data_IF_306169789954
#
_entry.id   IF_306169789954
#
_cell.length_a   1.000
_cell.length_b   1.000
_cell.length_c   1.000
_cell.angle_alpha   90.00
_cell.angle_beta   90.00
_cell.angle_gamma   90.00
#
_symmetry.space_group_name_H-M   'P 1'
#
loop_
_entity.id
_entity.type
_entity.pdbx_description
1 polymer ?
#
# COMPACT_ATOMS: atom_id res chain seq x y z
N UNK A 1 -8.57 -9.60 23.04
CA UNK A 1 -8.63 -8.71 22.01
C UNK A 1 -9.62 -8.31 21.39
N UNK A 2 -9.70 -6.46 20.93
CA UNK A 2 -10.72 -5.73 20.65
C UNK A 2 -10.59 -6.35 19.17
N UNK A 3 -11.31 -7.43 18.96
CA UNK A 3 -11.56 -7.68 17.05
C UNK A 3 -12.88 -6.85 16.56
N UNK A 4 -13.79 -6.27 17.50
CA UNK A 4 -14.45 -5.60 16.49
C UNK A 4 -14.09 -3.94 16.01
N UNK A 5 -13.13 -3.48 16.79
CA UNK A 5 -12.61 -2.28 16.71
C UNK A 5 -11.31 -3.03 15.51
N UNK A 6 -11.01 -4.01 15.43
CA UNK A 6 -9.41 -4.14 14.80
C UNK A 6 -10.22 -4.73 13.51
N UNK A 7 -11.17 -5.19 13.14
CA UNK A 7 -11.86 -5.45 12.14
C UNK A 7 -12.24 -3.80 11.69
N UNK A 8 -12.72 -3.02 12.65
CA UNK A 8 -13.34 -1.61 11.83
C UNK A 8 -12.01 -0.91 11.26
N UNK A 9 -11.30 -0.84 12.12
CA UNK A 9 -9.30 -0.51 11.66
C UNK A 9 -8.94 -0.83 10.34
N UNK A 10 -9.57 -2.23 9.94
CA UNK A 10 -8.68 -2.67 8.72
C UNK A 10 -9.54 -2.09 7.78
N UNK A 11 -10.90 -2.23 7.79
CA UNK A 11 -12.16 -1.74 6.94
C UNK A 11 -11.24 -0.19 6.47
N UNK A 12 -11.94 0.66 7.53
CA UNK A 12 -11.68 1.93 7.68
C UNK A 12 -9.89 2.25 6.66
N UNK A 13 -9.07 1.96 7.00
CA UNK A 13 -7.88 2.15 6.33
C UNK A 13 -7.56 0.77 5.07
N UNK A 14 -8.67 0.02 4.91
CA UNK A 14 -8.02 -0.49 4.02
C UNK A 14 -9.22 0.00 2.36
N UNK A 15 -9.90 0.60 2.99
CA UNK A 15 -10.83 1.57 1.94
C UNK A 15 -10.01 2.44 1.73
N UNK A 16 -9.47 3.57 2.52
CA UNK A 16 -8.88 4.77 2.24
C UNK A 16 -7.83 4.13 1.23
N UNK A 17 -6.77 3.10 1.98
CA UNK A 17 -5.38 2.55 1.31
C UNK A 17 -6.11 2.27 -0.17
N UNK A 18 -6.98 1.92 -0.63
CA UNK A 18 -7.18 1.11 -2.10
C UNK A 18 -7.65 2.68 -2.97
N UNK A 19 -8.09 3.68 -2.29
CA UNK A 19 -8.54 5.25 -3.16
C UNK A 19 -6.96 5.25 -3.30
N UNK A 20 -6.37 5.14 -2.02
CA UNK A 20 -4.91 6.15 -2.48
C UNK A 20 -3.97 5.50 -3.54
N UNK A 21 -4.24 3.92 -3.77
CA UNK A 21 -3.52 3.12 -4.46
C UNK A 21 -4.15 3.58 -5.81
N UNK A 22 -5.09 3.79 -5.92
CA UNK A 22 -6.03 3.78 -7.04
C UNK A 22 -5.56 5.15 -7.75
N UNK A 23 -5.59 6.36 -6.56
CA UNK A 23 -4.76 7.63 -7.24
C UNK A 23 -3.25 7.49 -7.77
N UNK A 24 -2.51 6.68 -7.16
CA UNK A 24 -0.90 6.33 -7.15
C UNK A 24 -0.61 5.53 -8.74
N UNK A 25 -1.67 4.75 -8.63
CA UNK A 25 -1.48 3.34 -9.70
C UNK A 25 -2.33 3.52 -10.78
N UNK A 26 -3.53 4.26 -10.27
CA UNK A 26 -4.77 4.38 -11.66
C UNK A 26 -4.03 5.93 -12.46
N UNK A 27 -4.22 7.28 -11.61
CA UNK A 27 -3.82 8.35 -12.75
C UNK A 27 -2.93 8.43 -12.75
N UNK A 28 -1.53 8.35 -11.52
CA UNK A 28 -0.52 8.95 -11.76
C UNK A 28 0.42 7.89 -12.64
N UNK A 29 0.38 6.64 -12.41
CA UNK A 29 0.97 5.24 -12.94
C UNK A 29 0.72 4.70 -14.34
N UNK A 30 -1.02 4.91 -14.90
CA UNK A 30 -1.36 4.55 -15.87
C UNK A 30 -1.03 6.01 -16.93
N UNK A 31 -1.14 7.12 -16.29
CA UNK A 31 -0.56 8.06 -17.55
C UNK A 31 1.15 7.87 -18.12
N UNK A 32 2.19 7.04 -17.30
CA UNK A 32 2.85 7.06 -17.44
C UNK A 32 3.40 5.88 -18.28
N UNK A 33 2.51 4.29 -17.59
CA UNK A 33 2.92 3.45 -18.60
C UNK A 33 2.13 3.15 -20.16
N UNK A 34 1.66 4.44 -20.44
CA UNK A 34 0.88 4.53 -21.34
C UNK A 34 2.24 5.03 -22.51
N UNK A 35 3.32 5.81 -22.17
CA UNK A 35 4.41 5.92 -22.97
C UNK A 35 5.33 4.68 -23.02
N UNK A 36 5.37 3.83 -21.93
CA UNK A 36 6.18 2.68 -21.91
C UNK A 36 5.74 1.36 -22.29
N UNK A 37 4.75 0.96 -23.28
CA UNK A 37 3.45 -0.44 -23.61
C UNK A 37 4.18 -1.60 -23.62
N UNK A 38 5.78 -1.74 -23.67
CA UNK A 38 6.57 -2.76 -23.38
C UNK A 38 6.39 -3.46 -22.27
N UNK A 39 6.38 -2.84 -20.99
CA UNK A 39 6.43 -2.76 -19.79
C UNK A 39 4.60 -3.32 -19.26
N UNK A 40 3.75 -2.74 -20.41
CA UNK A 40 2.39 -3.35 -19.65
C UNK A 40 1.50 -4.72 -19.99
N UNK A 41 1.40 -4.90 -19.21
CA UNK A 41 0.68 -6.11 -19.46
C UNK A 41 -0.47 -6.24 -19.88
N UNK A 42 -1.29 -5.44 -19.91
CA UNK A 42 -2.85 -5.39 -20.31
C UNK A 42 -2.29 -3.80 -21.16
N UNK A 43 -2.27 -4.12 -22.15
CA UNK A 43 -1.92 -2.26 -22.89
C UNK A 43 -3.46 -2.38 -23.49
N UNK A 44 -3.82 -1.36 -23.93
CA UNK A 44 -5.23 -0.79 -24.06
C UNK A 44 -6.52 -1.08 -22.78
N UNK A 45 -6.22 -1.56 -21.83
CA UNK A 45 -6.72 -2.22 -21.25
C UNK A 45 -7.76 -3.46 -20.72
N UNK A 46 -7.39 -3.93 -21.88
CA UNK A 46 -7.85 -5.44 -21.99
C UNK A 46 -7.54 -6.56 -21.07
N UNK A 47 -8.16 -7.53 -20.39
CA UNK A 47 -8.08 -7.88 -19.38
C UNK A 47 -7.35 -7.91 -17.91
N UNK A 48 -7.93 -6.25 -17.91
CA UNK A 48 -7.00 -6.11 -16.23
C UNK A 48 -7.99 -5.98 -15.30
N UNK A 49 -9.06 -6.37 -15.63
CA UNK A 49 -10.18 -6.71 -14.20
C UNK A 49 -10.32 -7.28 -12.95
N UNK A 50 -9.00 -8.89 -13.27
CA UNK A 50 -8.39 -9.31 -12.74
C UNK A 50 -7.58 -8.58 -11.41
N UNK A 51 -6.35 -8.31 -12.48
CA UNK A 51 -5.48 -7.29 -11.63
C UNK A 51 -6.15 -6.18 -10.72
N UNK A 52 -7.29 -5.38 -11.35
CA UNK A 52 -7.89 -4.07 -10.55
C UNK A 52 -8.76 -5.05 -9.39
N UNK A 53 -9.21 -6.02 -9.50
CA UNK A 53 -10.18 -7.18 -8.15
C UNK A 53 -8.90 -7.05 -7.52
N UNK A 54 -7.75 -8.08 -7.52
CA UNK A 54 -6.45 -7.89 -6.35
C UNK A 54 -5.75 -7.37 -6.47
N UNK A 55 -5.43 -5.50 -6.92
CA UNK A 55 -4.90 -4.42 -6.33
C UNK A 55 -5.98 -4.11 -5.49
N UNK A 56 -7.46 -3.91 -5.68
CA UNK A 56 -8.81 -3.54 -4.64
C UNK A 56 -8.52 -4.18 -3.20
N UNK A 57 -8.40 -5.73 -3.16
CA UNK A 57 -8.43 -6.66 -2.13
C UNK A 57 -7.04 -6.53 -0.93
N UNK A 58 -5.79 -6.58 -1.72
CA UNK A 58 -4.54 -6.72 -1.19
C UNK A 58 -4.09 -5.76 0.08
N UNK A 59 -4.54 -4.30 -0.32
CA UNK A 59 -4.77 -3.49 0.78
C UNK A 59 -5.23 -3.86 2.17
N UNK A 60 -6.13 -4.52 1.98
CA UNK A 60 -7.04 -4.97 3.15
C UNK A 60 -6.25 -6.44 3.55
N UNK A 61 -4.99 -6.81 3.03
CA UNK A 61 -4.47 -8.28 3.64
C UNK A 61 -3.33 -7.37 4.03
N UNK A 62 -2.88 -5.64 4.13
CA UNK A 62 -1.64 -5.35 4.50
C UNK A 62 -1.93 -4.80 5.73
N UNK A 63 -3.40 -4.48 5.84
CA UNK A 63 -3.89 -3.16 6.39
C UNK A 63 -4.14 -4.50 8.26
N UNK A 64 -4.68 -5.69 7.54
CA UNK A 64 -5.13 -6.61 8.30
C UNK A 64 -3.38 -7.02 8.92
N UNK A 65 -2.79 -7.79 8.48
CA UNK A 65 -1.18 -8.04 9.15
C UNK A 65 -0.93 -6.77 9.80
N UNK A 66 -0.99 -5.71 9.68
CA UNK A 66 -0.53 -4.63 10.28
C UNK A 66 -1.12 -4.13 11.12
N UNK A 67 -2.25 -4.59 11.52
CA UNK A 67 -2.76 -4.09 12.65
C UNK A 67 -2.76 -5.51 13.97
N UNK A 68 -2.67 -6.41 13.61
CA UNK A 68 -2.11 -7.40 13.97
C UNK A 68 -0.76 -7.54 14.79
N UNK A 69 0.57 -7.33 13.95
CA UNK A 69 1.41 -6.92 14.25
C UNK A 69 1.71 -5.87 15.42
N UNK A 70 0.70 -4.15 15.16
CA UNK A 70 0.85 -3.19 16.43
C UNK A 70 0.13 -4.00 17.26
N UNK A 71 -1.01 -5.02 17.38
CA UNK A 71 -1.62 -5.49 18.68
C UNK A 71 -0.97 -6.60 19.52
N UNK A 72 0.26 -7.27 18.88
CA UNK A 72 0.81 -8.09 19.42
C UNK A 72 1.78 -7.77 20.11
N UNK A 73 2.49 -6.62 19.47
CA UNK A 73 3.01 -5.52 20.27
C UNK A 73 2.99 -4.58 20.89
N UNK A 74 1.42 -4.21 21.60
CA UNK A 74 0.89 -3.15 22.10
C UNK A 74 0.68 -2.20 21.56
N UNK A 75 1.26 -1.80 20.52
CA UNK A 75 1.79 -0.56 19.76
C UNK A 75 0.22 0.46 20.00
N UNK A 76 -0.15 1.39 20.39
CA UNK A 76 -1.29 1.88 20.05
C UNK A 76 -1.52 3.74 20.52
N UNK A 77 -0.26 4.19 20.32
CA UNK A 77 0.32 5.50 19.82
C UNK A 77 0.66 5.97 18.25
N UNK A 78 0.21 7.17 17.92
CA UNK A 78 1.07 7.36 16.88
C UNK A 78 2.49 7.41 16.23
N UNK A 79 3.35 7.56 17.74
CA UNK A 79 4.25 7.63 17.89
C UNK A 79 5.21 6.21 17.24
N UNK A 80 4.71 5.23 17.84
CA UNK A 80 5.23 3.66 17.82
C UNK A 80 4.32 2.95 16.51
N UNK A 81 3.43 3.52 16.37
CA UNK A 81 2.81 2.75 14.81
C UNK A 81 3.10 3.22 13.82
N UNK A 82 3.51 4.45 14.11
CA UNK A 82 4.00 5.05 12.56
C UNK A 82 5.54 4.85 12.42
N UNK A 83 6.50 4.52 13.61
CA UNK A 83 7.98 4.07 13.45
C UNK A 83 7.75 2.73 12.97
N UNK A 84 6.81 2.08 13.28
CA UNK A 84 6.76 0.27 12.77
C UNK A 84 6.75 0.66 11.39
N UNK A 85 5.59 1.43 11.00
CA UNK A 85 5.27 1.63 9.74
C UNK A 85 6.35 2.24 8.57
N UNK A 86 7.06 2.98 9.07
CA UNK A 86 8.35 2.99 8.30
C UNK A 86 9.41 2.33 7.98
N UNK A 87 9.57 1.65 9.49
CA UNK A 87 10.34 0.40 9.38
C UNK A 87 10.12 -0.93 8.63
N UNK A 88 8.43 -1.10 8.47
CA UNK A 88 8.34 -1.99 7.39
C UNK A 88 8.71 -1.98 6.08
N UNK A 89 8.30 -0.45 5.81
CA UNK A 89 8.97 -0.07 4.82
C UNK A 89 9.88 0.12 4.10
N UNK A 90 10.53 0.88 4.90
CA UNK A 90 12.07 0.27 4.81
C UNK A 90 13.02 -1.03 4.66
N UNK A 91 12.52 -2.29 5.18
CA UNK A 91 12.54 -3.70 5.17
C UNK A 91 12.22 -4.00 3.72
N UNK A 92 11.23 -4.36 3.05
CA UNK A 92 10.60 -4.57 2.43
C UNK A 92 10.45 -3.31 1.18
N UNK A 93 9.37 -2.72 1.13
CA UNK A 93 8.61 -1.86 -0.17
C UNK A 93 9.42 -1.26 -0.90
N UNK A 94 10.49 -0.10 0.13
CA UNK A 94 11.32 0.64 -0.44
C UNK A 94 12.77 -0.11 -1.16
N UNK A 95 13.06 -1.16 -0.41
CA UNK A 95 14.35 -1.66 -1.09
C UNK A 95 13.60 -2.87 -2.43
N UNK A 96 12.72 -3.77 -2.48
CA UNK A 96 12.19 -4.25 -3.97
C UNK A 96 11.89 -2.79 -4.74
N UNK A 97 11.37 -1.95 -4.26
CA UNK A 97 10.98 -1.25 -5.42
C UNK A 97 12.19 -0.51 -6.42
N UNK A 98 13.77 -0.14 -5.41
CA UNK A 98 14.51 0.37 -5.77
C UNK A 98 15.33 -0.79 -6.78
N UNK A 99 15.23 -1.92 -6.32
CA UNK A 99 15.74 -3.05 -6.85
C UNK A 99 15.24 -3.59 -8.36
N UNK A 100 13.77 -3.44 -8.53
CA UNK A 100 12.99 -3.42 -9.44
C UNK A 100 13.11 -2.34 -10.34
N UNK A 101 13.62 -1.20 -10.16
CA UNK A 101 13.84 -0.18 -11.05
C UNK A 101 15.24 -0.48 -11.57
N UNK A 102 16.41 -0.88 -10.84
CA UNK A 102 17.49 -1.04 -11.07
C UNK A 102 18.06 -1.95 -12.54
N UNK A 103 16.73 -3.30 -12.37
CA UNK A 103 16.71 -4.35 -12.77
C UNK A 103 16.17 -4.12 -14.06
N UNK A 104 14.70 -3.76 -13.95
CA UNK A 104 13.81 -3.26 -14.34
C UNK A 104 13.59 -2.14 -15.61
N UNK A 105 13.47 -2.18 -16.87
CA UNK A 105 13.09 -0.83 -17.60
C UNK A 105 11.86 -0.18 -16.86
N UNK A 106 11.73 0.54 -15.31
CA UNK A 106 10.85 1.44 -15.00
C UNK A 106 11.66 2.46 -14.50
N UNK A 107 10.48 3.36 -15.11
CA UNK A 107 11.03 4.80 -15.07
C UNK A 107 11.70 5.21 -13.37
N UNK A 108 11.97 6.55 -13.18
CA UNK A 108 12.60 6.59 -11.73
C UNK A 108 11.43 7.44 -11.27
N UNK A 109 10.31 7.92 -11.86
CA UNK A 109 8.66 8.19 -11.44
C UNK A 109 7.65 7.43 -10.99
N UNK A 110 7.97 5.93 -11.80
CA UNK A 110 6.90 5.21 -11.97
C UNK A 110 7.62 4.26 -9.95
N UNK A 111 8.73 3.75 -10.53
CA UNK A 111 9.69 3.53 -8.91
C UNK A 111 9.36 4.28 -7.96
N UNK A 112 9.11 6.19 -7.73
CA UNK A 112 8.47 6.91 -6.67
C UNK A 112 7.37 6.74 -6.07
N UNK A 113 6.34 6.61 -7.13
CA UNK A 113 4.90 6.10 -6.95
C UNK A 113 4.59 5.30 -6.17
N UNK A 114 5.72 3.88 -6.85
CA UNK A 114 5.25 3.04 -5.75
C UNK A 114 6.09 3.04 -4.26
N UNK A 115 6.76 3.34 -4.16
CA UNK A 115 7.34 3.92 -3.29
C UNK A 115 6.90 4.90 -1.93
N UNK A 116 6.23 5.65 -2.48
CA UNK A 116 5.08 6.22 -1.78
C UNK A 116 3.66 5.95 -1.63
N UNK A 117 3.55 4.97 -2.86
CA UNK A 117 2.19 4.35 -2.43
C UNK A 117 2.11 3.50 -1.00
N UNK A 118 3.05 2.83 -1.72
CA UNK A 118 3.29 1.89 -0.07
C UNK A 118 3.58 2.55 1.65
N UNK A 119 4.00 3.60 1.72
CA UNK A 119 4.54 4.53 2.37
C UNK A 119 2.91 5.16 2.86
N UNK A 120 2.57 5.55 2.21
CA UNK A 120 1.32 6.20 2.22
C UNK A 120 -0.13 5.60 2.91
N UNK A 121 0.16 4.10 2.43
CA UNK A 121 -0.83 2.66 3.00
C UNK A 121 -0.37 2.19 4.60
N UNK A 122 0.81 2.22 4.60
CA UNK A 122 1.06 2.16 5.77
C UNK A 122 0.97 3.08 7.17
N UNK A 123 1.26 4.96 6.27
CA UNK A 123 0.77 5.38 7.52
C UNK A 123 -0.35 5.72 7.38
N UNK A 124 -1.59 5.30 6.90
CA UNK A 124 -3.21 5.18 7.00
C UNK A 124 -3.36 4.30 7.84
N UNK A 125 -2.45 2.67 7.63
CA UNK A 125 -2.65 1.74 8.45
C UNK A 125 -2.76 2.33 10.11
N UNK A 126 -1.52 2.79 10.07
CA UNK A 126 -1.26 3.32 11.49
C UNK A 126 -2.11 3.90 12.06
N UNK A 127 -2.66 5.36 11.39
CA UNK A 127 -3.16 6.44 11.59
C UNK A 127 -4.85 5.87 11.90
N UNK A 128 -5.44 4.88 11.02
CA UNK A 128 -7.06 4.53 11.59
C UNK A 128 -6.28 3.47 13.05
N UNK A 129 -5.52 2.37 12.90
CA UNK A 129 -5.06 2.32 14.23
C UNK A 129 -5.62 2.65 15.43
N UNK A 130 -4.39 3.78 15.17
CA UNK A 130 -4.75 4.83 16.83
C UNK A 130 -6.05 5.22 16.86
N UNK A 131 -6.39 5.80 15.78
CA UNK A 131 -8.02 6.57 15.80
C UNK A 131 -8.77 5.52 16.18
N UNK A 132 -8.50 4.78 16.06
CA UNK A 132 -9.95 3.34 16.57
C UNK A 132 -9.66 2.11 17.58
N UNK A 133 -8.73 1.84 17.99
CA UNK A 133 -8.08 1.51 18.78
C UNK A 133 -7.41 2.25 20.13
N UNK A 134 -7.23 2.94 20.14
CA UNK A 134 -7.04 3.52 21.44
C UNK A 134 -7.79 4.64 21.57
#
# INVERSE_FOLDING_TARGET
MPWGRMVLAVLASGIVSSLTDWLFAGDWLYKRFDRNPEIWRYPGGQGESKAILWSSLLPFVTCSVFVLVCEGLHLHSYRGTLKLAVAIWLIGPLPLTIVNALWLKLAPAIATSYALGWLVKLALAAVFLVLILS
#
